data_IF_589408400655
#
_entry.id   IF_589408400655
#
_cell.length_a   1.000
_cell.length_b   1.000
_cell.length_c   1.000
_cell.angle_alpha   90.00
_cell.angle_beta   90.00
_cell.angle_gamma   90.00
#
_symmetry.space_group_name_H-M   'P 1'
#
loop_
_entity.id
_entity.type
_entity.pdbx_description
1 polymer ?
#
# COMPACT_ATOMS: atom_id res chain seq x y z
N UNK A 1 15.40 -54.83 -28.42
CA UNK A 1 14.64 -53.62 -28.88
C UNK A 1 13.62 -53.72 -28.21
N UNK A 2 13.56 -53.04 -26.97
CA UNK A 2 12.62 -52.91 -25.78
C UNK A 2 11.91 -50.83 -25.75
N UNK A 3 11.02 -50.64 -26.79
CA UNK A 3 10.92 -49.18 -26.22
C UNK A 3 10.10 -49.29 -24.90
N UNK A 4 10.78 -48.19 -23.94
CA UNK A 4 10.01 -47.72 -22.70
C UNK A 4 9.09 -47.08 -23.26
N UNK A 5 7.58 -46.99 -23.05
CA UNK A 5 6.43 -46.57 -23.65
C UNK A 5 6.42 -45.49 -22.57
N UNK A 6 7.09 -44.35 -22.60
CA UNK A 6 6.61 -43.38 -21.85
C UNK A 6 5.27 -42.65 -21.57
N UNK A 7 4.31 -43.41 -20.49
CA UNK A 7 3.05 -42.67 -20.69
C UNK A 7 3.13 -41.62 -19.81
N UNK A 8 2.75 -40.55 -20.92
CA UNK A 8 3.28 -38.77 -20.83
C UNK A 8 1.43 -38.94 -20.08
N UNK A 9 2.03 -38.69 -18.53
CA UNK A 9 0.54 -38.18 -18.02
C UNK A 9 -0.27 -37.11 -17.95
N UNK A 10 -1.21 -36.56 -18.49
CA UNK A 10 -1.45 -34.95 -18.53
C UNK A 10 -1.24 -34.58 -17.54
N UNK A 11 -0.08 -33.16 -17.54
CA UNK A 11 0.16 -32.07 -16.36
C UNK A 11 -1.63 -31.85 -16.32
N UNK A 12 -1.70 -31.71 -14.89
CA UNK A 12 -3.44 -31.11 -14.51
C UNK A 12 -3.16 -30.00 -15.18
N UNK A 13 -4.17 -29.45 -16.05
CA UNK A 13 -4.47 -27.80 -16.34
C UNK A 13 -4.99 -27.29 -14.81
N UNK A 14 -3.87 -27.15 -13.65
CA UNK A 14 -4.29 -25.89 -12.57
C UNK A 14 -4.64 -25.10 -13.65
N UNK A 15 -6.00 -24.84 -12.68
CA UNK A 15 -6.77 -23.46 -12.92
C UNK A 15 -5.44 -22.10 -13.06
N UNK A 16 -4.67 -21.37 -13.80
CA UNK A 16 -3.73 -20.95 -13.87
C UNK A 16 -4.53 -19.83 -12.72
N UNK A 17 -3.38 -20.26 -11.63
CA UNK A 17 -3.07 -19.50 -10.36
C UNK A 17 -3.63 -18.24 -10.86
N UNK A 18 -5.07 -17.86 -10.39
CA UNK A 18 -5.87 -16.87 -10.45
C UNK A 18 -4.69 -15.50 -9.73
N UNK A 19 -3.83 -14.51 -10.80
CA UNK A 19 -2.85 -13.63 -10.34
C UNK A 19 -3.50 -12.48 -9.46
N UNK A 20 -4.25 -12.67 -8.75
CA UNK A 20 -5.24 -11.53 -8.87
C UNK A 20 -4.83 -10.78 -7.62
N UNK A 21 -4.19 -9.64 -7.40
CA UNK A 21 -3.91 -8.72 -6.35
C UNK A 21 -5.10 -9.05 -5.47
N UNK A 22 -4.87 -9.34 -4.30
CA UNK A 22 -5.65 -9.64 -2.72
C UNK A 22 -6.29 -8.24 -2.71
N UNK A 23 -5.71 -7.39 -2.86
CA UNK A 23 -5.96 -5.63 -2.42
C UNK A 23 -5.38 -4.62 -3.47
N UNK A 24 -6.24 -3.91 -4.01
CA UNK A 24 -6.16 -2.59 -4.68
C UNK A 24 -4.63 -2.61 -4.78
N UNK A 25 -3.88 -1.85 -4.06
CA UNK A 25 -2.68 -1.01 -3.67
C UNK A 25 -1.76 -2.18 -3.57
N UNK A 26 -2.12 -3.22 -3.80
CA UNK A 26 -1.07 -4.17 -4.48
C UNK A 26 -0.12 -4.03 -6.02
N UNK A 27 -1.68 -4.17 -6.96
CA UNK A 27 -1.46 -3.75 -8.13
C UNK A 27 -1.04 -2.21 -8.47
N UNK A 28 -1.31 -0.66 -7.72
CA UNK A 28 -0.84 0.07 -7.73
C UNK A 28 1.34 0.26 -7.21
N UNK A 29 1.36 -0.81 -6.22
CA UNK A 29 3.07 -0.99 -6.14
C UNK A 29 3.42 -2.06 -7.10
N UNK A 30 3.31 -2.72 -7.59
CA UNK A 30 3.38 -3.18 -8.91
C UNK A 30 3.69 -2.56 -9.79
N UNK A 31 2.69 -1.61 -10.14
CA UNK A 31 2.57 -0.79 -11.34
C UNK A 31 3.62 -0.19 -11.10
N UNK A 32 3.70 0.88 -9.83
CA UNK A 32 5.05 1.91 -9.86
C UNK A 32 6.55 1.43 -9.65
N UNK A 33 6.61 0.48 -9.46
CA UNK A 33 7.98 -0.06 -9.74
C UNK A 33 8.59 -0.56 -11.33
N UNK A 34 7.32 -1.14 -11.67
CA UNK A 34 7.39 -1.13 -13.22
C UNK A 34 7.64 0.17 -14.43
N UNK A 35 7.02 0.84 -13.91
CA UNK A 35 7.10 2.27 -14.62
C UNK A 35 7.99 3.06 -13.96
N UNK A 36 8.93 2.92 -12.64
CA UNK A 36 9.94 3.15 -12.39
C UNK A 36 11.44 2.55 -13.11
N UNK A 37 11.19 1.11 -13.37
CA UNK A 37 12.17 0.82 -13.78
C UNK A 37 11.91 1.21 -15.48
N UNK A 38 10.70 0.50 -16.22
CA UNK A 38 10.78 1.29 -17.58
C UNK A 38 11.38 2.56 -18.08
N UNK A 39 10.97 3.70 -17.01
CA UNK A 39 11.59 5.29 -17.27
C UNK A 39 13.10 5.38 -17.27
N UNK A 40 13.77 4.16 -16.85
CA UNK A 40 15.12 4.14 -16.67
C UNK A 40 15.72 4.56 -15.13
N UNK A 41 15.24 4.66 -14.30
CA UNK A 41 15.60 4.80 -12.81
C UNK A 41 16.43 3.46 -12.15
N UNK A 42 15.79 2.48 -12.68
CA UNK A 42 17.03 1.53 -12.28
C UNK A 42 16.61 0.25 -13.06
N UNK A 43 17.33 -0.58 -13.43
CA UNK A 43 17.42 -2.20 -14.19
C UNK A 43 16.27 -2.96 -12.93
N UNK A 44 16.21 -3.98 -13.95
CA UNK A 44 15.03 -5.24 -13.18
C UNK A 44 16.32 -5.81 -12.70
N UNK A 45 17.30 -5.92 -12.87
CA UNK A 45 18.93 -6.83 -12.24
C UNK A 45 19.00 -5.90 -10.45
N UNK A 46 19.06 -4.35 -10.69
CA UNK A 46 19.02 -3.89 -9.28
C UNK A 46 17.75 -4.22 -9.01
N UNK A 47 16.67 -3.84 -9.04
CA UNK A 47 15.52 -4.51 -8.61
C UNK A 47 15.40 -5.76 -7.77
N UNK A 48 15.51 -6.71 -8.71
CA UNK A 48 16.01 -7.90 -8.00
C UNK A 48 16.79 -8.14 -6.99
N UNK A 49 18.35 -7.56 -7.27
CA UNK A 49 19.03 -7.56 -6.18
C UNK A 49 18.71 -7.17 -4.94
N UNK A 50 17.96 -5.55 -4.42
CA UNK A 50 17.72 -5.44 -3.84
C UNK A 50 16.29 -5.75 -3.19
N UNK A 51 15.21 -6.55 -3.52
CA UNK A 51 14.33 -7.12 -3.68
C UNK A 51 15.05 -8.71 -2.88
N UNK A 52 15.77 -8.88 -3.49
CA UNK A 52 16.07 -10.21 -2.61
C UNK A 52 17.25 -10.63 -1.55
N UNK A 53 17.34 -9.01 -1.20
CA UNK A 53 18.16 -8.55 0.17
C UNK A 53 16.99 -8.32 1.18
N UNK A 54 16.17 -7.47 0.99
CA UNK A 54 14.96 -7.38 1.55
C UNK A 54 14.37 -8.33 2.35
N UNK A 55 13.69 -9.91 1.23
CA UNK A 55 13.43 -10.95 1.73
C UNK A 55 14.81 -12.10 2.40
N UNK A 56 15.69 -11.28 3.07
CA UNK A 56 16.65 -12.34 3.26
C UNK A 56 16.97 -11.73 4.78
N UNK A 57 16.44 -9.77 4.47
CA UNK A 57 16.61 -9.29 5.90
C UNK A 57 15.84 -9.36 6.70
N UNK A 58 14.51 -9.49 6.40
CA UNK A 58 12.77 -9.26 7.13
C UNK A 58 12.28 -10.36 6.27
N UNK A 59 12.53 -11.58 6.71
CA UNK A 59 11.67 -12.57 6.30
C UNK A 59 10.23 -12.67 6.92
N UNK A 60 8.94 -13.39 6.11
CA UNK A 60 7.60 -13.51 6.79
C UNK A 60 7.58 -13.46 7.98
N UNK A 61 6.61 -13.06 8.83
CA UNK A 61 6.29 -12.93 10.55
C UNK A 61 5.75 -14.27 10.42
N UNK A 62 5.75 -14.61 12.04
CA UNK A 62 4.63 -16.03 12.38
C UNK A 62 3.35 -15.18 11.90
N UNK A 63 3.02 -14.35 12.30
CA UNK A 63 1.46 -13.39 12.61
C UNK A 63 1.25 -13.46 11.22
N UNK A 64 1.99 -13.17 9.87
CA UNK A 64 1.82 -12.84 8.83
C UNK A 64 1.49 -13.70 7.76
N UNK A 65 0.34 -13.34 6.81
CA UNK A 65 0.19 -14.01 5.55
C UNK A 65 1.43 -14.25 4.51
N UNK A 66 1.55 -15.41 3.26
CA UNK A 66 2.61 -15.06 2.78
C UNK A 66 2.06 -14.13 1.71
N UNK A 67 1.13 -13.26 0.98
CA UNK A 67 1.11 -12.16 0.71
C UNK A 67 1.32 -10.62 1.38
N UNK A 68 0.99 -11.10 2.67
CA UNK A 68 1.14 -9.99 3.35
C UNK A 68 2.60 -9.17 3.39
N UNK A 69 3.59 -10.68 3.25
CA UNK A 69 4.97 -10.77 4.09
C UNK A 69 5.70 -9.99 2.58
N UNK A 70 5.18 -10.85 1.11
CA UNK A 70 6.01 -10.53 0.20
C UNK A 70 5.56 -9.30 -0.40
N UNK A 71 4.24 -8.57 -0.50
CA UNK A 71 4.01 -6.96 -0.49
C UNK A 71 4.35 -5.28 0.27
N UNK A 72 5.11 -6.26 2.13
CA UNK A 72 6.05 -5.78 3.03
C UNK A 72 7.29 -5.60 2.16
N UNK A 73 7.55 -6.52 1.75
CA UNK A 73 9.08 -6.85 1.26
C UNK A 73 9.54 -6.09 -0.04
N UNK A 74 8.04 -5.83 -0.97
CA UNK A 74 8.71 -5.16 -2.51
C UNK A 74 8.42 -3.87 -1.76
N UNK A 75 7.37 -3.84 -1.01
CA UNK A 75 7.38 -1.94 -0.74
C UNK A 75 8.97 -1.51 -0.47
N UNK A 76 9.69 -2.48 0.84
CA UNK A 76 10.90 -2.05 1.71
C UNK A 76 11.93 -1.93 0.84
N UNK A 77 11.91 -3.14 -0.28
CA UNK A 77 12.97 -3.13 -1.64
C UNK A 77 12.46 -1.63 -2.35
N UNK A 78 11.53 -1.04 -2.81
CA UNK A 78 11.29 0.04 -3.74
C UNK A 78 11.81 0.98 -2.78
N UNK A 79 11.21 1.37 -1.46
CA UNK A 79 11.77 2.60 -0.78
C UNK A 79 13.11 2.48 -1.01
N UNK A 80 13.46 1.79 -0.22
CA UNK A 80 15.63 1.25 -0.38
C UNK A 80 15.98 1.96 -1.15
N UNK A 81 15.65 1.15 -2.67
CA UNK A 81 16.01 1.36 -3.83
C UNK A 81 16.06 2.45 -4.19
N UNK A 82 14.98 3.50 -3.82
CA UNK A 82 14.38 4.86 -4.11
C UNK A 82 15.52 5.74 -3.24
N UNK A 83 16.23 5.55 -2.12
CA UNK A 83 16.89 6.15 -1.25
C UNK A 83 17.82 6.21 -1.61
N UNK A 84 18.49 4.98 -2.17
CA UNK A 84 20.05 4.77 -2.97
C UNK A 84 19.95 5.60 -3.55
N UNK A 85 19.27 6.04 -4.37
CA UNK A 85 19.32 6.78 -5.87
C UNK A 85 18.95 8.27 -5.53
N UNK A 86 18.92 8.80 -4.53
CA UNK A 86 18.17 9.77 -3.55
C UNK A 86 17.05 10.63 -4.12
N UNK A 87 16.23 9.49 -4.44
CA UNK A 87 15.16 10.29 -4.89
C UNK A 87 13.83 10.26 -3.49
N UNK A 88 14.09 9.75 -3.21
CA UNK A 88 13.13 9.36 -2.03
C UNK A 88 14.33 9.60 -0.48
N UNK A 89 13.77 9.96 0.50
CA UNK A 89 13.96 10.20 1.76
C UNK A 89 13.16 9.31 2.80
N UNK A 90 14.02 8.87 3.84
CA UNK A 90 12.58 8.20 4.40
C UNK A 90 11.85 8.78 5.52
N UNK A 91 12.09 10.21 5.91
CA UNK A 91 11.30 11.05 6.21
C UNK A 91 10.10 11.40 5.23
N UNK A 92 10.25 11.18 3.66
CA UNK A 92 9.30 11.82 3.20
C UNK A 92 8.04 10.56 3.10
N UNK A 93 8.32 9.09 3.39
CA UNK A 93 7.09 8.32 3.41
C UNK A 93 6.84 8.84 4.51
N UNK A 94 6.87 9.00 6.29
CA UNK A 94 6.35 8.98 7.36
C UNK A 94 5.77 10.33 7.40
N UNK A 95 6.25 11.10 6.60
CA UNK A 95 5.46 12.54 6.71
C UNK A 95 4.25 12.17 5.73
N UNK A 96 4.17 11.83 4.42
CA UNK A 96 3.51 11.68 3.88
C UNK A 96 2.02 10.56 4.29
N UNK A 97 2.85 9.37 4.84
CA UNK A 97 1.69 8.41 6.04
C UNK A 97 0.94 9.58 7.14
N UNK A 98 1.81 10.29 7.51
CA UNK A 98 1.20 11.48 8.53
C UNK A 98 0.46 12.63 8.16
N UNK A 99 0.77 12.77 6.98
CA UNK A 99 -1.00 13.64 6.22
C UNK A 99 -1.52 12.83 6.21
N UNK A 100 -1.91 11.72 5.38
CA UNK A 100 -2.98 10.98 5.21
C UNK A 100 -3.82 10.71 6.06
N UNK A 101 -2.99 10.28 7.84
CA UNK A 101 -3.73 9.95 8.84
C UNK A 101 -4.80 11.05 8.97
N UNK A 102 -3.66 12.62 9.26
CA UNK A 102 -4.77 13.92 9.59
C UNK A 102 -5.71 13.97 8.31
N UNK A 103 -5.57 13.56 6.85
CA UNK A 103 -6.69 13.61 5.64
C UNK A 103 -7.72 13.05 6.51
N UNK A 104 -7.84 11.87 6.71
CA UNK A 104 -8.54 10.68 7.24
C UNK A 104 -9.46 11.27 8.32
N UNK A 105 -8.81 11.91 9.33
CA UNK A 105 -9.48 12.69 10.81
C UNK A 105 -9.71 13.94 10.61
N UNK A 106 -9.63 14.62 9.39
CA UNK A 106 -10.37 15.96 9.23
C UNK A 106 -11.46 15.59 7.87
N UNK A 107 -11.58 14.66 6.97
CA UNK A 107 -12.61 14.04 6.35
C UNK A 107 -14.32 13.82 6.80
N UNK A 108 -15.24 14.45 7.27
CA UNK A 108 -16.16 14.25 7.37
C UNK A 108 -17.01 12.89 7.10
N UNK A 109 -17.62 12.02 8.16
CA UNK A 109 -17.78 10.58 7.16
C UNK A 109 -18.63 10.73 5.95
N UNK A 110 -18.46 9.92 5.46
CA UNK A 110 -19.35 9.76 3.93
C UNK A 110 -18.15 10.48 3.03
N UNK A 111 -17.83 11.33 2.92
CA UNK A 111 -16.98 12.14 2.45
C UNK A 111 -15.41 11.63 1.98
N UNK A 112 -15.03 11.74 0.52
CA UNK A 112 -13.92 10.87 -0.33
C UNK A 112 -12.60 11.67 0.35
N UNK A 113 -11.40 11.19 1.37
CA UNK A 113 -10.53 11.53 1.75
C UNK A 113 -9.43 12.36 0.22
N UNK A 114 -8.67 13.30 1.04
CA UNK A 114 -8.18 14.03 -0.12
C UNK A 114 -7.30 14.74 0.72
N UNK A 115 -5.38 14.78 0.18
CA UNK A 115 -4.66 15.19 1.01
C UNK A 115 -4.52 16.60 0.73
N UNK A 116 -5.37 17.10 -0.38
CA UNK A 116 -5.24 19.12 -0.70
C UNK A 116 -5.49 19.72 0.37
N UNK A 117 -6.31 18.73 1.46
CA UNK A 117 -6.95 19.71 2.52
C UNK A 117 -5.23 19.82 3.43
N UNK A 118 -4.64 18.93 3.69
CA UNK A 118 -3.48 18.82 4.70
C UNK A 118 -2.06 18.71 3.98
N UNK A 119 -1.70 19.26 2.73
CA UNK A 119 -0.60 18.68 1.99
C UNK A 119 0.17 20.04 2.72
N UNK A 120 -0.22 21.00 2.94
CA UNK A 120 0.38 22.47 3.35
C UNK A 120 0.47 22.90 4.90
N UNK A 121 0.37 21.34 5.60
CA UNK A 121 0.82 21.06 7.25
C UNK A 121 2.35 21.39 7.07
N UNK A 122 2.93 21.83 7.35
CA UNK A 122 4.45 21.73 7.73
C UNK A 122 5.17 20.60 8.76
N UNK A 123 4.38 20.60 9.38
CA UNK A 123 4.71 19.41 10.58
C UNK A 123 3.38 18.53 10.76
N UNK A 124 3.31 17.17 10.18
CA UNK A 124 1.97 16.75 10.29
C UNK A 124 2.28 15.88 12.03
N UNK A 125 3.38 15.38 12.52
CA UNK A 125 3.11 15.09 13.45
C UNK A 125 3.00 15.57 14.63
N UNK A 126 3.40 16.80 14.83
CA UNK A 126 2.53 17.64 16.16
C UNK A 126 1.08 18.05 15.47
N UNK A 127 0.65 18.43 14.10
CA UNK A 127 -0.64 18.08 13.73
C UNK A 127 -1.29 17.07 14.66
N UNK A 128 -1.14 15.92 14.59
CA UNK A 128 -1.65 14.45 14.68
C UNK A 128 -2.11 14.18 16.31
N UNK A 129 -0.18 14.65 17.11
CA UNK A 129 -0.45 15.14 18.62
C UNK A 129 -1.72 15.55 19.24
N UNK A 130 -1.88 17.08 18.57
CA UNK A 130 -3.06 17.70 18.94
C UNK A 130 -3.99 17.10 18.75
N UNK A 131 -4.58 16.55 17.71
CA UNK A 131 -5.66 15.72 17.11
C UNK A 131 -5.89 14.41 18.67
N UNK A 132 -5.12 14.11 18.63
CA UNK A 132 -5.22 12.93 20.08
C UNK A 132 -5.32 13.48 21.61
N UNK A 133 -4.61 14.69 21.66
CA UNK A 133 -5.28 15.42 22.89
C UNK A 133 -6.56 15.69 23.41
N UNK A 134 -6.89 16.46 21.93
CA UNK A 134 -8.39 16.61 21.98
C UNK A 134 -9.21 16.24 22.53
N UNK A 135 -9.78 15.80 23.31
CA UNK A 135 -11.09 14.86 23.83
C UNK A 135 -12.30 15.28 22.60
N UNK A 136 -12.72 13.81 22.33
CA UNK A 136 -13.93 14.59 21.10
C UNK A 136 -15.26 14.74 22.00
N UNK A 137 -15.63 16.14 21.89
CA UNK A 137 -16.92 15.80 22.73
C UNK A 137 -17.26 14.79 22.61
N UNK A 138 -18.00 14.64 23.65
CA UNK A 138 -19.01 13.42 24.52
C UNK A 138 -20.34 13.86 23.68
N UNK A 139 -20.58 13.54 22.47
CA UNK A 139 -22.07 14.04 21.93
C UNK A 139 -22.80 13.13 22.41
N UNK A 140 -23.69 13.21 23.47
CA UNK A 140 -24.56 12.13 24.05
C UNK A 140 -26.14 12.19 22.84
N UNK A 141 -25.40 11.38 21.87
CA UNK A 141 -26.67 11.78 20.86
C UNK A 141 -27.79 10.39 21.37
N UNK A 142 -28.96 10.64 22.32
CA UNK A 142 -29.40 9.50 22.03
C UNK A 142 -30.68 9.99 21.10
N UNK A 143 -30.72 9.33 19.87
CA UNK A 143 -31.74 8.87 18.69
C UNK A 143 -31.88 7.68 18.45
N UNK A 144 -33.25 7.17 18.90
CA UNK A 144 -34.00 5.60 18.24
C UNK A 144 -34.39 6.22 17.22
N UNK A 145 -33.74 5.33 16.06
CA UNK A 145 -34.49 5.31 14.62
C UNK A 145 -33.72 4.04 14.27
N UNK A 146 -34.93 3.04 14.26
CA UNK A 146 -34.76 1.76 13.67
C UNK A 146 -34.90 1.84 11.62
N UNK A 147 -33.81 1.81 11.14
CA UNK A 147 -33.34 1.32 9.77
C UNK A 147 -32.39 0.16 9.79
N UNK A 148 -32.89 -0.63 8.94
CA UNK A 148 -32.11 -1.67 9.07
C UNK A 148 -30.22 -1.14 8.31
N UNK A 149 -29.52 -2.02 8.58
CA UNK A 149 -28.19 -1.89 7.77
C UNK A 149 -27.53 -2.30 6.55
N UNK A 150 -28.09 -1.00 6.20
CA UNK A 150 -27.26 -0.12 4.74
C UNK A 150 -25.43 -0.84 4.76
N UNK A 151 -24.90 -1.87 4.10
CA UNK A 151 -23.40 -1.86 4.53
C UNK A 151 -22.67 -0.96 4.36
N UNK A 152 -22.04 -0.08 4.81
CA UNK A 152 -20.73 0.81 4.71
C UNK A 152 -20.52 0.73 2.98
N UNK A 153 -20.15 1.30 2.33
CA UNK A 153 -19.39 1.38 0.73
C UNK A 153 -18.08 1.84 1.24
N UNK A 154 -17.38 1.33 0.22
CA UNK A 154 -15.63 1.83 0.68
C UNK A 154 -15.50 3.12 0.76
N UNK A 155 -14.06 3.76 1.34
CA UNK A 155 -13.75 5.22 1.43
C UNK A 155 -13.02 5.44 -0.01
N UNK A 156 -13.38 6.16 -0.67
CA UNK A 156 -12.90 6.75 -1.67
C UNK A 156 -11.81 7.38 -1.11
N UNK A 157 -10.53 7.30 -1.80
CA UNK A 157 -9.49 8.28 -1.49
C UNK A 157 -9.13 9.00 -2.97
N UNK A 158 -9.04 10.13 -2.85
CA UNK A 158 -8.94 10.64 -4.09
C UNK A 158 -7.70 10.99 -4.14
N UNK A 159 -6.96 10.43 -5.63
CA UNK A 159 -5.55 10.83 -5.13
C UNK A 159 -4.90 12.01 -5.47
N UNK A 160 -3.86 12.13 -4.70
CA UNK A 160 -3.57 13.83 -4.73
C UNK A 160 -3.21 14.45 -5.86
N UNK A 161 -3.37 15.89 -6.43
CA UNK A 161 -2.98 16.23 -7.47
C UNK A 161 -1.54 16.64 -7.35
N UNK A 162 -1.13 15.78 -8.83
CA UNK A 162 0.18 16.34 -8.58
C UNK A 162 0.84 18.01 -9.33
N UNK A 163 0.75 18.48 -8.50
CA UNK A 163 1.12 20.21 -9.20
C UNK A 163 2.13 19.76 -10.36
N UNK A 164 1.16 20.08 -11.17
CA UNK A 164 2.12 20.56 -12.41
C UNK A 164 2.56 22.00 -12.44
N UNK A 165 3.82 21.57 -12.83
CA UNK A 165 5.06 22.56 -12.81
C UNK A 165 5.38 23.42 -13.85
#
# INVERSE_FOLDING_TARGET
MTRLTQEQRPIPIMDEPEMSFGEPWQAEAFATALQLSQGGLYSWTEWVQAFSAIIREQPQRADESIGDAYYRQWLAALERLLAHKAVLREEDVTTRQALWHLAYLHTPHGQPVSLNQVEQIADPFAALERASLTPAPHAHHHHHHARGPAAPTPIAVSPGRAATR
#
